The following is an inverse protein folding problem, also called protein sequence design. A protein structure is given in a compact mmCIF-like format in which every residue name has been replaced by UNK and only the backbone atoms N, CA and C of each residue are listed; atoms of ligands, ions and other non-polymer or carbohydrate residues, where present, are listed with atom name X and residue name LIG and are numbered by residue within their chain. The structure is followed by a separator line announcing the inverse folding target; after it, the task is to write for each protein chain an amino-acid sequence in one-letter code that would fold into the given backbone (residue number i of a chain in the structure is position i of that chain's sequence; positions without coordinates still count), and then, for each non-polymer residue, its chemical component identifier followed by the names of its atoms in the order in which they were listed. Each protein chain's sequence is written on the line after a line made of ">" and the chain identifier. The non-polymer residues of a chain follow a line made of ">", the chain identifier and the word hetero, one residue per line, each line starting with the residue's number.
data_IF_134350138659
#
_entry.id   IF_134350138659
#
_cell.length_a   1.000
_cell.length_b   1.000
_cell.length_c   1.000
_cell.angle_alpha   90.00
_cell.angle_beta   90.00
_cell.angle_gamma   90.00
#
_symmetry.space_group_name_H-M   'P 1'
#
loop_
_entity.id
_entity.type
_entity.pdbx_description
1 polymer ?
#
# COMPACT_ATOMS: atom_id res chain seq x y z
N UNK A 1 -5.17 -33.13 45.98
CA UNK A 1 -5.69 -33.27 44.86
C UNK A 1 -6.15 -32.13 44.08
N UNK A 2 -6.59 -31.07 44.45
CA UNK A 2 -6.67 -29.86 43.45
C UNK A 2 -5.21 -29.15 42.87
N UNK A 3 -4.25 -29.47 43.20
CA UNK A 3 -3.21 -28.99 43.22
C UNK A 3 -2.54 -29.43 41.65
N UNK A 4 -3.05 -30.91 41.55
CA UNK A 4 -2.89 -31.76 40.63
C UNK A 4 -3.83 -31.64 39.23
N UNK A 5 -5.08 -31.28 39.82
CA UNK A 5 -5.95 -30.62 38.87
C UNK A 5 -5.72 -29.87 37.89
N UNK A 6 -4.74 -28.91 38.57
CA UNK A 6 -4.36 -27.63 38.23
C UNK A 6 -3.31 -27.59 37.05
N UNK A 7 -2.58 -28.78 37.51
CA UNK A 7 -1.59 -29.13 36.62
C UNK A 7 -1.33 -30.07 35.45
N UNK A 8 -2.55 -30.82 35.43
CA UNK A 8 -2.96 -31.35 34.16
C UNK A 8 -3.60 -30.81 33.19
N UNK A 9 -4.33 -29.52 33.84
CA UNK A 9 -4.94 -28.84 32.74
C UNK A 9 -4.03 -27.90 31.81
N UNK A 10 -2.93 -27.81 32.82
CA UNK A 10 -1.84 -26.81 32.05
C UNK A 10 -1.23 -27.56 30.48
N UNK A 11 -1.53 -28.91 30.87
CA UNK A 11 -0.44 -29.78 29.94
C UNK A 11 -1.38 -29.86 28.28
N UNK A 12 -2.90 -29.92 28.71
CA UNK A 12 -3.96 -29.83 27.17
C UNK A 12 -4.22 -28.48 26.89
N UNK A 13 -3.51 -27.28 27.07
CA UNK A 13 -3.49 -26.22 26.25
C UNK A 13 -2.24 -26.04 24.80
N UNK A 14 -2.65 -26.52 24.64
CA UNK A 14 -1.27 -26.68 23.00
C UNK A 14 -1.85 -25.20 22.69
N UNK A 15 -0.73 -24.47 23.28
CA UNK A 15 -0.63 -23.11 22.57
C UNK A 15 -0.26 -23.19 21.18
N UNK A 16 -0.64 -23.18 20.11
CA UNK A 16 -0.30 -23.24 18.98
C UNK A 16 0.37 -21.66 18.60
N UNK A 17 1.70 -21.67 18.92
CA UNK A 17 2.39 -20.24 18.80
C UNK A 17 2.63 -20.32 17.51
N UNK A 18 2.36 -19.71 16.51
CA UNK A 18 2.92 -19.90 15.03
C UNK A 18 3.86 -18.45 15.73
N UNK A 19 5.09 -18.74 15.81
CA UNK A 19 6.28 -17.58 15.86
C UNK A 19 6.90 -18.14 14.13
N UNK A 20 6.68 -16.79 13.30
CA UNK A 20 7.35 -16.37 12.77
C UNK A 20 8.14 -15.69 12.99
N UNK A 21 9.39 -15.89 12.65
CA UNK A 21 10.34 -15.29 12.53
C UNK A 21 10.54 -13.89 11.82
N UNK A 22 10.08 -12.60 12.28
CA UNK A 22 10.49 -11.29 11.78
C UNK A 22 11.83 -11.68 11.02
N UNK A 23 11.70 -10.74 9.85
CA UNK A 23 13.08 -10.72 9.19
C UNK A 23 13.23 -9.05 9.25
N UNK A 24 14.98 -8.73 9.78
CA UNK A 24 15.26 -7.37 10.11
C UNK A 24 16.83 -7.26 8.85
N UNK A 25 16.36 -6.60 7.75
CA UNK A 25 17.54 -6.34 6.69
C UNK A 25 17.89 -4.62 6.88
N UNK A 26 18.93 -4.62 6.95
CA UNK A 26 19.56 -3.28 7.41
C UNK A 26 20.58 -3.42 6.84
N UNK A 27 21.13 -3.54 5.81
CA UNK A 27 22.36 -3.64 4.89
C UNK A 27 21.99 -3.77 3.27
N UNK A 28 22.30 -3.51 2.66
CA UNK A 28 22.70 -3.86 0.90
C UNK A 28 21.50 -5.40 0.93
N UNK A 29 20.79 -5.46 -0.06
CA UNK A 29 19.81 -6.37 -0.03
C UNK A 29 19.25 -6.31 -1.66
N UNK A 30 19.20 -7.95 -2.44
CA UNK A 30 19.72 -8.16 -3.55
C UNK A 30 18.46 -8.56 -3.84
N UNK A 31 17.61 -8.28 -4.70
CA UNK A 31 16.15 -8.65 -4.96
C UNK A 31 16.53 -9.40 -6.74
N UNK A 32 16.74 -10.86 -7.04
CA UNK A 32 17.45 -10.89 -8.20
C UNK A 32 16.34 -11.92 -9.36
N UNK A 33 16.64 -11.21 -10.42
CA UNK A 33 15.64 -12.24 -11.43
C UNK A 33 15.68 -13.81 -11.25
N UNK A 34 14.65 -14.28 -12.07
CA UNK A 34 14.31 -15.34 -12.02
C UNK A 34 14.22 -16.66 -11.38
N UNK A 35 14.76 -16.14 -9.41
CA UNK A 35 14.37 -16.56 -8.30
C UNK A 35 13.60 -16.08 -7.86
N UNK A 36 12.51 -16.21 -7.12
CA UNK A 36 11.59 -15.32 -6.04
C UNK A 36 11.98 -15.00 -4.82
N UNK A 37 12.05 -14.07 -4.36
CA UNK A 37 12.46 -13.61 -2.61
C UNK A 37 11.71 -13.85 -2.05
N UNK A 38 11.16 -14.52 -1.17
CA UNK A 38 10.16 -14.57 -0.16
C UNK A 38 10.37 -14.67 1.32
N UNK A 39 9.56 -13.18 1.93
CA UNK A 39 9.23 -13.24 3.18
C UNK A 39 7.76 -14.17 3.58
N UNK A 40 8.20 -14.99 3.99
CA UNK A 40 7.08 -16.12 4.81
C UNK A 40 6.45 -15.33 6.46
N UNK A 41 7.37 -14.28 6.83
CA UNK A 41 6.76 -13.85 8.12
C UNK A 41 6.95 -11.79 8.01
N UNK A 42 6.78 -11.12 8.77
CA UNK A 42 7.18 -9.83 9.28
C UNK A 42 8.55 -9.57 8.66
N UNK A 43 8.40 -8.53 7.75
CA UNK A 43 9.54 -8.10 7.48
C UNK A 43 10.18 -6.33 7.78
N UNK A 44 11.00 -6.07 8.23
CA UNK A 44 11.45 -4.59 8.67
C UNK A 44 12.79 -4.50 7.37
N UNK A 45 13.03 -3.15 7.11
CA UNK A 45 13.67 -2.65 6.49
C UNK A 45 14.17 -1.33 7.48
N UNK A 46 15.43 -1.47 8.07
CA UNK A 46 16.36 -0.51 8.95
C UNK A 46 16.86 0.78 7.98
N UNK A 47 16.96 1.48 8.75
CA UNK A 47 17.93 2.96 7.94
C UNK A 47 18.72 2.65 6.87
N UNK A 48 19.63 1.73 7.75
CA UNK A 48 20.65 1.66 6.27
C UNK A 48 20.70 0.26 5.28
N UNK A 49 19.25 -0.29 5.25
CA UNK A 49 18.89 -1.04 4.05
C UNK A 49 18.73 -0.03 2.52
N UNK A 50 19.56 -0.93 1.97
CA UNK A 50 19.50 -0.75 0.39
C UNK A 50 18.78 -1.89 -0.37
N UNK A 51 17.76 -1.88 -0.76
CA UNK A 51 17.27 -3.10 -1.45
C UNK A 51 17.26 -2.61 -2.68
N UNK A 52 18.07 -3.36 -3.57
CA UNK A 52 17.95 -3.30 -5.03
C UNK A 52 16.76 -4.76 -5.74
N UNK A 53 16.35 -4.07 -6.40
CA UNK A 53 15.09 -4.80 -7.49
C UNK A 53 15.82 -4.92 -8.98
N UNK A 54 16.60 -6.01 -9.20
CA UNK A 54 16.78 -6.41 -10.62
C UNK A 54 15.43 -6.26 -11.27
N UNK A 55 15.52 -6.49 -12.93
CA UNK A 55 14.53 -6.16 -13.78
C UNK A 55 13.88 -8.03 -14.23
N UNK A 56 12.51 -7.67 -13.89
CA UNK A 56 12.31 -9.44 -14.10
C UNK A 56 11.62 -9.79 -12.69
N UNK A 57 12.72 -9.13 -11.57
CA UNK A 57 12.50 -10.05 -9.84
C UNK A 57 11.56 -9.64 -9.60
N UNK A 58 11.36 -10.74 -8.31
CA UNK A 58 9.79 -10.70 -7.99
C UNK A 58 10.18 -11.00 -6.65
N UNK A 59 9.64 -10.00 -5.28
CA UNK A 59 9.91 -10.02 -3.92
C UNK A 59 8.21 -10.37 -3.41
N UNK A 60 8.17 -11.44 -2.84
CA UNK A 60 6.55 -11.94 -2.41
C UNK A 60 6.57 -11.64 -0.33
N UNK A 61 5.92 -10.93 -0.27
CA UNK A 61 5.72 -10.55 0.81
C UNK A 61 4.45 -10.98 1.66
N UNK A 62 4.63 -12.39 2.05
CA UNK A 62 3.36 -13.26 2.99
C UNK A 62 3.50 -12.71 4.71
N UNK A 63 4.23 -11.59 5.00
CA UNK A 63 4.30 -11.84 6.47
C UNK A 63 2.70 -10.91 6.78
N UNK A 64 2.76 -10.36 7.45
CA UNK A 64 1.56 -9.19 8.20
C UNK A 64 2.09 -7.90 8.49
N UNK A 65 3.28 -7.28 8.29
CA UNK A 65 3.63 -6.40 8.92
C UNK A 65 4.57 -6.21 8.10
N UNK A 66 4.65 -4.91 6.87
CA UNK A 66 6.45 -5.24 6.27
C UNK A 66 6.55 -2.95 6.57
N UNK A 67 7.76 -2.85 7.27
CA UNK A 67 7.80 -1.48 7.60
C UNK A 67 8.88 -1.55 7.27
N UNK A 68 9.19 -0.14 6.92
CA UNK A 68 10.00 0.60 5.87
C UNK A 68 10.83 1.85 7.02
N UNK A 69 11.85 1.65 7.12
CA UNK A 69 12.58 2.86 7.46
C UNK A 69 12.41 4.37 6.66
N UNK A 70 12.74 5.57 7.30
CA UNK A 70 12.45 6.49 6.58
C UNK A 70 14.27 6.73 6.04
N UNK A 71 15.00 6.36 6.42
CA UNK A 71 16.47 6.27 5.41
C UNK A 71 16.20 5.13 4.83
N UNK A 72 15.99 4.13 4.55
CA UNK A 72 16.04 2.99 3.82
C UNK A 72 16.00 3.81 2.30
N UNK A 73 16.51 2.55 1.53
CA UNK A 73 16.40 2.80 -0.39
C UNK A 73 15.98 1.54 -1.00
N UNK A 74 15.00 1.75 -2.12
CA UNK A 74 14.91 0.77 -2.74
C UNK A 74 14.86 1.21 -4.14
N UNK A 75 15.80 0.63 -4.96
CA UNK A 75 16.70 1.03 -6.05
C UNK A 75 16.41 0.18 -6.82
N UNK A 76 15.12 0.74 -8.40
CA UNK A 76 15.35 -0.75 -9.06
C UNK A 76 16.60 -0.39 -9.90
N UNK A 77 17.39 -1.64 -10.85
CA UNK A 77 18.15 -2.18 -11.87
C UNK A 77 17.99 -2.09 -12.73
N UNK A 78 17.35 -1.58 -13.70
CA UNK A 78 16.83 -1.44 -15.02
C UNK A 78 17.97 -2.10 -15.61
N UNK A 79 17.83 -3.00 -16.90
CA UNK A 79 18.71 -2.67 -17.86
C UNK A 79 18.47 -1.87 -18.86
N UNK A 80 19.86 -1.42 -19.69
CA UNK A 80 18.78 -1.21 -21.04
C UNK A 80 18.04 0.29 -21.61
N UNK A 81 18.07 1.16 -20.47
CA UNK A 81 17.74 2.81 -19.93
C UNK A 81 15.65 2.36 -20.21
N UNK A 82 15.91 1.01 -19.44
CA UNK A 82 14.19 0.77 -18.92
C UNK A 82 13.45 1.60 -17.81
N UNK A 83 12.47 1.51 -17.36
CA UNK A 83 11.61 1.69 -16.05
C UNK A 83 11.80 0.22 -15.55
N UNK A 84 12.23 -0.29 -14.58
CA UNK A 84 12.45 -1.07 -13.52
C UNK A 84 11.00 -1.73 -13.68
N UNK A 85 11.14 -2.90 -13.44
CA UNK A 85 10.15 -4.23 -13.61
C UNK A 85 10.23 -4.96 -12.34
N UNK A 86 11.07 -5.21 -11.90
CA UNK A 86 11.17 -6.01 -10.36
C UNK A 86 9.90 -5.30 -9.43
N UNK A 87 8.95 -6.08 -8.61
CA UNK A 87 8.13 -5.86 -8.54
C UNK A 87 8.17 -6.51 -7.05
N UNK A 88 7.24 -5.97 -5.24
CA UNK A 88 7.29 -5.63 -4.53
C UNK A 88 5.33 -6.39 -4.35
N UNK A 89 5.61 -8.08 -4.33
CA UNK A 89 4.23 -8.48 -4.45
C UNK A 89 3.40 -8.44 -2.82
N UNK A 90 2.41 -7.93 -2.14
CA UNK A 90 1.62 -8.35 -1.18
C UNK A 90 0.79 -9.46 -1.28
N UNK A 91 0.84 -10.56 -0.74
CA UNK A 91 0.17 -12.47 -1.35
C UNK A 91 0.11 -12.90 0.12
N UNK A 92 -1.48 -12.96 -0.16
CA UNK A 92 -2.53 -13.35 1.22
C UNK A 92 -1.75 -14.89 1.16
N UNK A 93 -1.94 -15.98 0.44
CA UNK A 93 -1.70 -17.00 0.38
C UNK A 93 -0.70 -17.83 0.66
N UNK A 94 -0.48 -17.72 2.03
CA UNK A 94 0.85 -18.14 3.03
C UNK A 94 0.74 -19.81 2.72
N UNK A 95 2.29 -20.42 2.02
CA UNK A 95 1.97 -21.80 1.86
C UNK A 95 1.97 -22.68 3.19
N UNK A 96 3.17 -21.73 4.01
CA UNK A 96 3.54 -21.94 5.46
C UNK A 96 2.27 -22.54 6.24
N UNK A 97 1.21 -21.29 6.17
CA UNK A 97 -0.10 -21.51 7.06
C UNK A 97 -1.33 -21.08 6.70
N UNK A 98 -1.84 -22.31 6.10
CA UNK A 98 -2.94 -22.06 5.54
C UNK A 98 -3.84 -21.56 6.54
N UNK A 99 -4.91 -20.66 5.86
CA UNK A 99 -5.97 -19.67 6.56
C UNK A 99 -5.29 -18.59 6.98
N UNK A 100 -4.56 -18.40 6.63
CA UNK A 100 -3.44 -17.09 6.75
C UNK A 100 -3.99 -16.53 5.17
N UNK A 101 -3.95 -15.30 4.80
CA UNK A 101 -4.36 -14.04 5.69
C UNK A 101 -4.88 -13.41 6.60
N UNK A 102 -4.28 -12.38 7.01
CA UNK A 102 -4.86 -11.25 7.40
C UNK A 102 -5.00 -10.13 6.70
N UNK A 103 -5.57 -9.27 6.76
CA UNK A 103 -5.49 -7.95 5.76
C UNK A 103 -3.30 -7.54 6.13
N UNK A 104 -3.07 -7.40 5.19
CA UNK A 104 -1.54 -6.72 5.75
C UNK A 104 -1.49 -5.50 6.02
N UNK A 105 -0.24 -5.03 6.25
CA UNK A 105 -0.01 -3.87 6.60
C UNK A 105 1.33 -3.25 5.86
N UNK A 106 1.04 -1.80 5.62
CA UNK A 106 2.81 -1.43 5.30
C UNK A 106 2.73 -0.47 6.12
N UNK A 107 4.32 0.12 5.95
CA UNK A 107 4.48 1.43 6.98
C UNK A 107 5.50 1.44 5.63
N UNK A 108 5.42 2.42 5.01
CA UNK A 108 6.91 2.66 3.86
C UNK A 108 7.27 3.72 4.25
N UNK A 109 7.63 4.34 5.22
CA UNK A 109 8.57 5.09 5.60
C UNK A 109 8.47 6.49 4.83
N UNK A 110 7.91 6.92 4.11
CA UNK A 110 8.18 8.02 3.10
C UNK A 110 7.47 9.47 4.33
N UNK A 111 8.66 10.15 4.25
CA UNK A 111 7.99 11.69 4.82
C UNK A 111 8.36 12.87 3.96
N UNK A 112 9.48 12.31 3.21
CA UNK A 112 9.54 13.95 2.33
C UNK A 112 10.69 13.63 1.45
N UNK A 113 11.10 14.47 0.75
CA UNK A 113 11.64 13.97 -0.76
C UNK A 113 11.43 12.93 -2.11
N UNK A 114 12.72 12.25 -1.95
CA UNK A 114 12.03 11.10 -2.74
C UNK A 114 12.68 9.37 -2.17
N UNK A 115 13.00 9.61 -0.99
CA UNK A 115 12.63 8.40 -0.43
C UNK A 115 12.23 8.21 0.99
N UNK A 116 11.93 7.08 1.54
CA UNK A 116 11.96 5.75 0.86
C UNK A 116 11.01 5.69 -0.30
N UNK A 117 10.90 5.34 -1.35
CA UNK A 117 10.02 4.93 -2.68
C UNK A 117 10.36 3.22 -2.92
N UNK A 118 8.86 2.82 -2.55
CA UNK A 118 8.89 1.75 -3.10
C UNK A 118 8.60 1.47 -4.11
N UNK A 119 9.42 0.72 -5.67
CA UNK A 119 9.27 0.83 -7.27
C UNK A 119 8.12 -0.07 -7.23
N UNK A 120 7.55 -0.66 -8.06
CA UNK A 120 6.29 -1.32 -8.65
C UNK A 120 5.94 -2.51 -7.49
N UNK A 121 4.65 -2.10 -6.86
CA UNK A 121 3.65 -2.86 -5.79
C UNK A 121 2.58 -3.86 -6.47
N UNK A 122 2.58 -5.32 -6.20
CA UNK A 122 1.34 -5.48 -6.49
C UNK A 122 0.40 -6.26 -5.34
N UNK A 123 -1.37 -5.80 -5.34
CA UNK A 123 -1.83 -6.16 -4.18
C UNK A 123 -2.35 -7.37 -4.87
N UNK A 124 -2.28 -8.51 -3.94
CA UNK A 124 -2.41 -10.10 -4.08
C UNK A 124 -3.23 -10.34 -2.69
N UNK A 125 -4.10 -9.74 -2.37
CA UNK A 125 -4.60 -9.81 -0.93
C UNK A 125 -5.82 -9.52 -1.00
N UNK A 126 -6.68 -10.25 -0.64
CA UNK A 126 -8.13 -10.10 -0.93
C UNK A 126 -8.74 -9.48 0.30
N UNK A 127 -8.16 -9.54 1.30
CA UNK A 127 -8.31 -8.47 2.86
C UNK A 127 -7.60 -7.05 2.91
N UNK A 128 -6.95 -7.02 1.42
CA UNK A 128 -6.14 -5.70 0.72
C UNK A 128 -4.81 -5.22 2.07
N UNK A 129 -4.58 -4.47 1.69
CA UNK A 129 -3.39 -3.74 2.19
C UNK A 129 -3.68 -2.60 2.79
N UNK A 130 -3.26 -2.33 4.39
CA UNK A 130 -3.41 -1.24 5.31
C UNK A 130 -2.64 -0.34 5.57
N UNK A 131 -2.68 1.04 5.29
CA UNK A 131 -1.30 1.79 5.06
C UNK A 131 -1.23 2.00 7.37
N UNK A 132 0.46 2.09 7.39
CA UNK A 132 0.65 2.47 8.85
C UNK A 132 1.84 3.55 9.16
N UNK A 133 1.97 3.65 7.67
CA UNK A 133 2.91 5.15 7.69
C UNK A 133 2.29 5.48 5.96
N UNK A 134 3.11 6.99 6.07
CA UNK A 134 2.90 7.42 4.64
C UNK A 134 3.76 6.30 3.67
N UNK A 135 3.07 6.38 2.19
CA UNK A 135 4.13 5.43 1.36
C UNK A 135 4.28 5.64 0.17
N UNK A 136 5.41 6.16 -0.28
CA UNK A 136 5.61 6.73 -1.79
C UNK A 136 5.90 5.41 -2.65
N UNK A 137 5.13 5.43 -4.03
CA UNK A 137 5.39 4.53 -4.75
C UNK A 137 6.17 5.18 -6.43
N UNK A 138 7.24 4.36 -6.68
CA UNK A 138 7.39 4.64 -8.10
C UNK A 138 6.90 3.78 -9.06
N UNK A 139 6.37 4.01 -10.65
CA UNK A 139 6.21 3.33 -11.73
C UNK A 139 4.62 2.77 -11.51
N UNK A 140 4.14 1.67 -10.63
CA UNK A 140 3.15 1.09 -10.55
C UNK A 140 2.53 0.36 -9.35
N UNK A 141 1.38 0.77 -9.25
CA UNK A 141 0.40 -0.29 -8.45
C UNK A 141 -0.39 -0.86 -8.76
N UNK A 142 -0.11 -1.90 -9.34
CA UNK A 142 -1.05 -3.39 -9.64
C UNK A 142 -1.81 -3.77 -8.56
N UNK A 143 -2.99 -3.73 -8.87
CA UNK A 143 -4.24 -4.31 -8.16
C UNK A 143 -4.54 -5.82 -8.74
N UNK A 144 -3.91 -7.20 -8.26
CA UNK A 144 -4.29 -8.41 -8.95
C UNK A 144 -5.88 -8.98 -7.99
N UNK A 145 -5.96 -8.61 -6.54
CA UNK A 145 -6.70 -8.94 -5.51
C UNK A 145 -6.81 -7.95 -4.17
N UNK A 146 -8.11 -7.49 -4.00
CA UNK A 146 -8.51 -6.48 -2.67
C UNK A 146 -7.70 -4.96 -3.09
N UNK A 147 -7.87 -4.31 -2.01
CA UNK A 147 -7.75 -2.99 -1.51
C UNK A 147 -6.12 -2.40 -0.87
N UNK A 148 -6.37 -0.87 -1.22
CA UNK A 148 -4.94 -0.39 -0.68
C UNK A 148 -6.33 0.77 0.37
N UNK A 149 -5.86 0.43 2.00
CA UNK A 149 -6.61 1.29 2.92
C UNK A 149 -5.49 2.65 3.34
N UNK A 150 -6.23 3.20 3.32
CA UNK A 150 -5.09 4.48 3.67
C UNK A 150 -5.17 5.24 4.87
N UNK A 151 -6.54 4.75 5.41
CA UNK A 151 -6.52 5.09 7.33
C UNK A 151 -6.00 6.42 7.54
N UNK A 152 -5.38 6.97 7.77
CA UNK A 152 -4.54 8.45 8.37
C UNK A 152 -3.59 8.45 7.46
N UNK A 153 -3.17 7.76 6.59
CA UNK A 153 -1.49 8.03 5.90
C UNK A 153 -1.69 8.20 4.05
N UNK A 154 -0.96 9.06 3.84
CA UNK A 154 -1.22 9.62 2.25
C UNK A 154 -0.12 8.27 1.35
N UNK A 155 -0.43 7.49 0.40
CA UNK A 155 -0.54 7.11 -0.83
C UNK A 155 0.54 7.79 -1.70
N UNK A 156 1.61 8.08 -2.30
CA UNK A 156 2.28 8.95 -3.02
C UNK A 156 2.61 8.03 -4.16
N UNK A 157 2.33 8.78 -4.89
CA UNK A 157 2.56 8.04 -6.54
C UNK A 157 3.52 9.43 -7.19
N UNK A 158 4.80 9.09 -7.70
CA UNK A 158 5.47 9.62 -8.43
C UNK A 158 5.23 9.93 -9.96
N UNK A 159 5.70 10.74 -10.57
CA UNK A 159 5.06 11.54 -12.02
C UNK A 159 5.06 10.25 -12.79
N UNK A 160 5.85 9.11 -12.72
CA UNK A 160 5.40 8.09 -13.51
C UNK A 160 4.83 6.73 -13.22
N UNK A 161 4.52 7.00 -11.51
CA UNK A 161 3.71 6.23 -10.94
C UNK A 161 2.10 6.03 -11.45
N UNK A 162 1.64 4.84 -11.96
CA UNK A 162 -0.12 5.07 -12.30
C UNK A 162 -0.61 3.34 -11.75
N UNK A 163 -1.83 3.55 -11.57
CA UNK A 163 -2.44 2.51 -11.28
C UNK A 163 -2.77 1.45 -12.21
N UNK A 164 -2.76 0.27 -12.18
CA UNK A 164 -3.25 -0.38 -12.96
C UNK A 164 -4.52 -1.43 -12.65
N UNK A 165 -5.36 -2.07 -13.71
CA UNK A 165 -6.02 -2.95 -13.33
C UNK A 165 -7.16 -3.14 -12.18
N UNK A 166 -7.45 -1.79 -12.20
CA UNK A 166 -8.60 -0.67 -11.06
C UNK A 166 -10.35 -1.34 -11.19
N UNK A 167 -10.86 -1.54 -10.07
CA UNK A 167 -12.01 -2.05 -10.24
C UNK A 167 -13.02 -1.79 -9.15
N UNK A 168 -14.24 -2.10 -9.18
CA UNK A 168 -15.23 -1.99 -8.37
C UNK A 168 -14.68 -2.67 -7.00
N UNK A 169 -14.26 -3.81 -7.50
CA UNK A 169 -13.44 -5.21 -6.18
C UNK A 169 -12.19 -4.84 -6.14
N UNK A 170 -11.57 -3.74 -6.90
CA UNK A 170 -9.93 -3.78 -6.51
C UNK A 170 -9.37 -2.30 -6.42
N UNK A 171 -9.03 -1.71 -5.88
CA UNK A 171 -8.96 0.40 -5.98
C UNK A 171 -8.02 0.41 -4.01
N UNK A 172 -8.11 1.89 -4.17
CA UNK A 172 -7.61 2.41 -2.83
C UNK A 172 -8.69 3.02 -2.23
N UNK A 173 -8.95 2.70 -0.86
CA UNK A 173 -10.12 3.28 -0.07
C UNK A 173 -9.39 3.99 0.79
N UNK A 174 -10.08 5.33 0.53
CA UNK A 174 -9.52 6.64 1.27
C UNK A 174 -10.36 6.51 2.94
N UNK A 175 -9.99 5.83 3.78
CA UNK A 175 -11.26 5.37 4.78
C UNK A 175 -10.68 6.40 5.88
N UNK A 176 -10.21 7.37 6.21
CA UNK A 176 -9.76 8.35 7.20
C UNK A 176 -9.49 9.46 6.08
N UNK A 177 -8.17 9.77 7.28
CA UNK A 177 -7.71 11.44 6.79
C UNK A 177 -6.64 11.12 5.86
N UNK A 178 -6.08 9.75 5.18
CA UNK A 178 -5.17 10.08 4.17
C UNK A 178 -5.92 9.96 2.83
N UNK A 179 -4.84 11.02 1.97
CA UNK A 179 -4.73 11.05 0.28
C UNK A 179 -4.29 10.26 -0.68
N UNK A 180 -4.81 9.72 -1.92
CA UNK A 180 -3.59 9.77 -2.65
C UNK A 180 -2.69 11.03 -3.05
N UNK A 181 -1.63 11.39 -3.53
CA UNK A 181 -0.90 12.50 -3.78
C UNK A 181 -0.27 11.59 -5.49
N UNK A 182 -0.76 11.81 -6.41
CA UNK A 182 -0.23 12.03 -7.90
C UNK A 182 0.61 13.57 -8.10
N UNK A 183 2.11 13.26 -8.19
CA UNK A 183 3.32 13.92 -8.12
C UNK A 183 3.34 14.65 -9.50
N UNK A 184 3.63 15.71 -10.12
CA UNK A 184 3.89 16.38 -11.17
C UNK A 184 2.93 16.23 -12.32
N UNK A 185 1.90 16.12 -12.12
CA UNK A 185 0.55 16.16 -13.10
C UNK A 185 0.87 17.37 -14.05
N UNK A 186 1.42 17.12 -15.49
CA UNK A 186 1.63 18.09 -16.53
C UNK A 186 0.17 18.95 -16.83
N UNK A 187 0.72 20.18 -17.07
CA UNK A 187 -0.22 20.60 -17.71
C UNK A 187 -1.15 20.25 -18.55
N UNK A 188 -2.32 20.36 -19.16
CA UNK A 188 -3.16 19.64 -19.59
C UNK A 188 -3.72 17.82 -19.73
N UNK A 189 -2.48 17.29 -18.59
CA UNK A 189 -2.66 15.79 -18.08
C UNK A 189 -3.77 15.48 -17.46
N UNK A 190 -4.21 14.49 -17.60
CA UNK A 190 -5.68 13.53 -16.69
C UNK A 190 -4.99 12.66 -16.19
N UNK A 191 -5.33 12.57 -14.64
CA UNK A 191 -5.07 10.86 -13.96
C UNK A 191 -6.14 10.90 -13.10
N UNK A 192 -6.66 9.41 -13.58
CA UNK A 192 -7.94 8.73 -12.48
C UNK A 192 -7.33 8.03 -11.36
N UNK A 193 -8.19 8.79 -10.58
CA UNK A 193 -7.61 8.34 -9.00
C UNK A 193 -9.36 7.47 -8.74
N UNK A 194 -8.37 5.74 -8.75
CA UNK A 194 -9.86 4.86 -8.23
C UNK A 194 -9.95 4.97 -6.98
N UNK A 195 -10.67 5.74 -6.30
CA UNK A 195 -11.16 6.14 -5.03
C UNK A 195 -12.38 5.54 -4.23
N UNK A 196 -12.44 5.70 -3.24
CA UNK A 196 -13.94 4.85 -2.39
C UNK A 196 -13.33 5.47 -1.21
N UNK A 197 -14.86 5.24 -0.53
CA UNK A 197 -14.86 5.49 0.77
C UNK A 197 -14.77 4.51 1.83
N UNK A 198 -14.84 3.12 1.08
CA UNK A 198 -15.03 2.08 1.27
C UNK A 198 -15.06 0.61 0.23
N UNK A 199 -14.70 -0.57 0.53
CA UNK A 199 -14.06 -1.62 -0.06
C UNK A 199 -15.68 -1.56 -1.39
N UNK A 200 -16.28 -1.84 -0.81
CA UNK A 200 -17.45 -2.05 -1.99
C UNK A 200 -18.35 -0.96 -2.58
N UNK A 201 -17.57 0.40 -2.40
CA UNK A 201 -18.10 1.92 -2.65
C UNK A 201 -17.11 2.50 -3.78
N UNK A 202 -17.30 1.81 -5.15
CA UNK A 202 -15.93 2.48 -5.90
C UNK A 202 -16.92 3.80 -6.78
N UNK A 203 -16.31 4.81 -6.73
CA UNK A 203 -16.30 6.31 -6.63
C UNK A 203 -15.00 7.13 -7.55
N UNK A 204 -14.71 6.53 -8.63
CA UNK A 204 -13.59 6.96 -9.19
C UNK A 204 -13.53 8.39 -9.31
N UNK A 205 -12.77 8.82 -8.87
CA UNK A 205 -12.44 10.72 -10.03
C UNK A 205 -11.38 11.07 -11.29
N UNK A 206 -11.66 11.42 -12.45
CA UNK A 206 -10.71 11.79 -13.46
C UNK A 206 -10.30 13.54 -13.12
N UNK A 207 -8.98 13.72 -12.44
CA UNK A 207 -8.97 15.12 -12.94
C UNK A 207 -8.12 15.74 -14.16
N UNK A 208 -7.97 16.65 -14.56
CA UNK A 208 -6.82 17.12 -15.58
C UNK A 208 -6.35 18.41 -14.68
N UNK A 209 -4.98 18.61 -15.05
CA UNK A 209 -4.78 19.85 -14.25
C UNK A 209 -4.67 20.77 -15.43
N UNK A 210 -5.14 22.28 -15.15
CA UNK A 210 -5.41 23.03 -16.21
C UNK A 210 -4.60 24.47 -16.08
N UNK A 211 -3.96 23.84 -14.78
CA UNK A 211 -2.63 24.73 -14.37
C UNK A 211 -1.37 24.73 -15.12
N UNK A 212 -0.41 24.99 -14.63
CA UNK A 212 1.26 24.95 -14.17
C UNK A 212 1.08 23.50 -13.67
N UNK A 213 2.20 22.52 -14.23
CA UNK A 213 2.44 21.44 -13.13
C UNK A 213 2.23 21.43 -12.11
N UNK A 214 1.55 20.40 -11.48
CA UNK A 214 1.07 20.49 -9.94
C UNK A 214 1.40 18.97 -9.31
N UNK A 215 0.86 19.08 -7.91
CA UNK A 215 1.15 17.56 -7.39
C UNK A 215 -0.63 17.63 -6.70
N UNK A 216 -1.61 17.03 -7.31
CA UNK A 216 -2.94 16.65 -6.87
C UNK A 216 -3.03 15.66 -5.80
N UNK A 217 -3.84 16.28 -4.66
CA UNK A 217 -4.47 15.36 -3.43
C UNK A 217 -5.82 14.93 -3.84
N UNK A 218 -6.18 14.05 -3.91
CA UNK A 218 -7.79 13.19 -3.78
C UNK A 218 -8.09 12.23 -2.77
N UNK A 219 -8.86 12.62 -2.05
CA UNK A 219 -10.08 11.61 -0.83
C UNK A 219 -11.35 11.45 -1.00
N UNK A 220 -12.49 10.17 -1.28
CA UNK A 220 -13.38 10.23 -0.81
C UNK A 220 -14.01 10.23 0.05
N UNK A 221 -14.65 11.42 0.69
CA UNK A 221 -15.52 11.42 2.41
C UNK A 221 -16.91 11.17 2.60
N UNK A 222 -17.57 10.90 3.11
CA UNK A 222 -18.54 11.01 3.93
C UNK A 222 -19.29 12.13 3.58
N UNK A 223 -20.42 12.05 3.27
CA UNK A 223 -20.85 13.36 3.29
C UNK A 223 -21.56 14.41 4.84
N UNK A 224 -21.61 13.73 5.25
CA UNK A 224 -21.73 14.29 7.01
C UNK A 224 -20.58 14.99 7.65
N UNK A 225 -19.06 13.81 6.95
CA UNK A 225 -17.54 14.52 7.69
C UNK A 225 -17.26 15.32 6.65
N UNK A 226 -17.69 16.05 5.55
CA UNK A 226 -17.73 17.22 5.04
C UNK A 226 -17.89 18.85 5.44
N UNK A 227 -17.07 19.79 5.65
CA UNK A 227 -17.59 21.17 5.89
C UNK A 227 -18.06 21.57 4.57
N UNK A 228 -18.78 21.68 3.66
CA UNK A 228 -19.31 22.08 2.52
C UNK A 228 -20.77 22.00 2.89
N UNK A 229 -21.22 23.05 1.75
CA UNK A 229 -22.32 23.54 2.31
C UNK A 229 -23.55 22.78 1.77
N UNK A 230 -24.17 22.12 2.60
CA UNK A 230 -25.00 20.63 2.27
C UNK A 230 -26.11 20.16 2.32
N UNK A 231 -27.22 21.32 2.50
CA UNK A 231 -28.42 21.50 2.34
C UNK A 231 -29.62 20.71 1.19
N UNK A 232 -29.14 20.85 0.23
CA UNK A 232 -29.83 20.65 -1.02
C UNK A 232 -30.25 18.95 -1.71
N UNK A 233 -29.36 18.33 -0.79
CA UNK A 233 -29.38 17.01 -2.07
C UNK A 233 -29.07 15.46 -1.47
N UNK A 234 -29.32 16.04 0.28
CA UNK A 234 -29.16 14.76 1.16
C UNK A 234 -30.06 13.30 0.54
N UNK A 235 -31.17 13.66 0.19
CA UNK A 235 -32.46 11.98 -0.32
C UNK A 235 -31.98 12.03 -1.93
N UNK A 236 -30.96 12.62 -2.92
CA UNK A 236 -30.98 12.70 -3.89
C UNK A 236 -28.78 12.84 -4.31
N UNK A 237 -29.16 11.39 -4.52
CA UNK A 237 -27.42 11.04 -5.05
C UNK A 237 -26.91 10.21 -4.22
N UNK A 238 -25.63 10.33 -4.40
CA UNK A 238 -24.40 9.33 -3.91
C UNK A 238 -24.04 10.17 -2.29
N UNK A 239 -24.21 9.53 -1.05
CA UNK A 239 -23.44 10.43 0.06
C UNK A 239 -21.66 10.71 0.13
N UNK A 240 -21.19 11.30 -0.99
CA UNK A 240 -19.96 11.09 -0.87
C UNK A 240 -19.59 12.93 -1.52
N UNK A 241 -18.33 13.03 -0.81
CA UNK A 241 -17.75 14.56 -1.09
C UNK A 241 -16.15 13.81 -1.53
N UNK A 242 -15.93 14.30 -2.66
CA UNK A 242 -14.39 14.34 -3.46
C UNK A 242 -13.89 15.58 -2.92
N UNK A 243 -12.87 15.24 -1.98
CA UNK A 243 -12.15 16.42 -1.70
C UNK A 243 -10.60 16.39 -2.15
N UNK A 244 -10.84 17.30 -3.46
CA UNK A 244 -9.48 17.69 -4.70
C UNK A 244 -8.72 18.77 -3.78
N UNK A 245 -7.74 18.69 -3.86
CA UNK A 245 -6.24 19.94 -3.35
C UNK A 245 -5.02 19.70 -4.32
N UNK A 246 -4.74 20.84 -4.45
CA UNK A 246 -3.60 20.84 -5.56
C UNK A 246 -2.20 21.80 -4.74
N UNK A 247 -0.87 21.38 -5.35
CA UNK A 247 -0.23 22.35 -4.65
C UNK A 247 0.74 22.85 -5.92
N UNK A 248 1.89 23.41 -6.17
CA UNK A 248 2.68 23.76 -6.92
C UNK A 248 3.80 22.39 -6.93
N UNK A 249 3.73 21.98 -7.74
CA UNK A 249 5.31 20.72 -8.03
C UNK A 249 6.90 21.33 -7.54
#
# INVERSE_FOLDING_TARGET
>A
MKKFIVLFLLIFVRVNLWAQSPTYINTTFNVNAGVPVTWYGDVTFGPDAVVYLEDGATAIFYGKNMVVDPAAKFISLPSNNQTGTGVIMFRADNPLHTGYPLQQTLNGGYTSGTNPSLPNIEIDNPLGVSLLGNTRITNTVNFKRGHIYLNSFNLVLDNDAIFIATDVTKHVVTNGTGVIVKENVATDASFQFPVSIAGADYTPATVTNKAATRNINVQVKDYNASAAVETTFATKGMDRTWQISSSLA
#
